data_IF_579686209485
#
_entry.id   IF_579686209485
#
_cell.length_a   1.000
_cell.length_b   1.000
_cell.length_c   1.000
_cell.angle_alpha   90.00
_cell.angle_beta   90.00
_cell.angle_gamma   90.00
#
_symmetry.space_group_name_H-M   'P 1'
#
loop_
_entity.id
_entity.type
_entity.pdbx_description
1 polymer ?
#
# COMPACT_ATOMS: atom_id res chain seq x y z
N UNK A 1 17.25 -11.22 -4.29
CA UNK A 1 16.62 -10.39 -3.44
C UNK A 1 14.97 -9.70 -4.28
N UNK A 2 14.29 -9.89 -3.22
CA UNK A 2 12.88 -10.10 -3.40
C UNK A 2 12.64 -8.27 -3.10
N UNK A 3 11.49 -7.45 -3.82
CA UNK A 3 11.22 -6.18 -3.29
C UNK A 3 9.83 -6.63 -2.82
N UNK A 4 9.44 -6.06 -1.61
CA UNK A 4 7.67 -6.58 -0.80
C UNK A 4 7.44 -5.08 -0.70
N UNK A 5 7.65 -4.15 -1.07
CA UNK A 5 7.06 -3.07 -0.29
C UNK A 5 7.40 -1.72 -1.71
N UNK A 6 6.23 -1.20 -1.53
CA UNK A 6 6.94 0.41 -2.45
C UNK A 6 6.15 1.50 -1.74
N UNK A 7 6.24 2.64 -1.29
CA UNK A 7 5.66 3.71 -0.47
C UNK A 7 6.44 5.16 -1.60
N UNK A 8 5.06 5.43 -1.93
CA UNK A 8 5.37 6.82 -3.06
C UNK A 8 4.38 7.89 -2.19
N UNK A 9 5.20 9.34 -1.89
CA UNK A 9 4.61 10.39 -0.77
C UNK A 9 4.64 11.50 -1.49
N UNK A 10 3.83 11.86 -2.24
CA UNK A 10 4.08 13.15 -2.71
C UNK A 10 2.83 13.94 -2.30
N UNK A 11 3.63 15.63 -1.88
CA UNK A 11 3.12 17.20 -1.43
C UNK A 11 2.03 17.32 -2.34
N UNK A 12 2.12 17.24 -3.37
CA UNK A 12 1.47 18.09 -4.74
C UNK A 12 0.20 17.71 -4.95
N UNK A 13 0.68 16.37 -5.45
CA UNK A 13 -1.08 15.31 -6.43
C UNK A 13 -0.40 14.01 -6.15
N UNK A 14 -1.82 12.96 -5.86
CA UNK A 14 -1.94 11.83 -5.99
C UNK A 14 -2.00 11.64 -6.81
N UNK A 15 -2.16 11.78 -8.40
CA UNK A 15 -2.13 11.46 -9.81
C UNK A 15 -0.52 11.27 -10.15
N UNK A 16 0.02 12.16 -9.86
CA UNK A 16 1.89 11.68 -10.08
C UNK A 16 2.40 10.85 -8.84
N UNK A 17 2.01 10.62 -7.80
CA UNK A 17 2.20 9.63 -6.49
C UNK A 17 1.88 8.24 -7.77
N UNK A 18 0.62 8.17 -7.96
CA UNK A 18 0.31 6.90 -8.58
C UNK A 18 0.77 6.43 -10.08
N UNK A 19 1.09 7.51 -11.00
CA UNK A 19 1.90 6.93 -12.07
C UNK A 19 3.23 6.21 -11.87
N UNK A 20 3.81 6.91 -10.76
CA UNK A 20 5.21 6.85 -9.99
C UNK A 20 5.37 5.39 -9.40
N UNK A 21 4.26 5.19 -8.32
CA UNK A 21 3.86 3.45 -7.79
C UNK A 21 3.40 2.59 -8.73
N UNK A 22 2.89 3.24 -9.94
CA UNK A 22 2.07 1.96 -10.81
C UNK A 22 3.40 1.56 -11.82
N UNK A 23 4.20 2.41 -12.35
CA UNK A 23 5.51 1.76 -12.66
C UNK A 23 6.70 1.08 -11.65
N UNK A 24 6.71 1.79 -10.80
CA UNK A 24 7.42 0.63 -9.58
C UNK A 24 6.64 -0.99 -8.91
N UNK A 25 5.33 -0.45 -9.08
CA UNK A 25 4.99 -2.25 -8.91
C UNK A 25 5.14 -2.80 -10.13
N UNK A 26 5.09 -2.55 -11.59
CA UNK A 26 5.02 -3.17 -12.52
C UNK A 26 6.78 -4.19 -12.74
N UNK A 27 7.93 -3.02 -12.54
CA UNK A 27 9.11 -3.20 -12.23
C UNK A 27 9.25 -4.42 -11.28
N UNK A 28 9.12 -3.68 -9.73
CA UNK A 28 8.57 -4.74 -9.02
C UNK A 28 7.93 -6.26 -9.06
N UNK A 29 7.37 -6.60 -9.65
CA UNK A 29 7.20 -7.59 -10.09
C UNK A 29 7.57 -8.65 -10.97
N UNK A 30 7.71 -7.94 -12.52
CA UNK A 30 8.71 -8.25 -13.28
C UNK A 30 10.04 -9.08 -12.52
N UNK A 31 10.71 -7.93 -11.73
CA UNK A 31 11.79 -8.31 -11.35
C UNK A 31 11.30 -9.65 -10.09
N UNK A 32 10.39 -9.75 -9.33
CA UNK A 32 10.46 -10.88 -8.39
C UNK A 32 9.99 -12.11 -9.21
N UNK A 33 9.74 -12.06 -10.96
CA UNK A 33 9.00 -13.52 -11.25
C UNK A 33 7.44 -13.52 -11.46
N UNK A 34 6.97 -12.47 -10.82
CA UNK A 34 5.70 -13.21 -10.91
C UNK A 34 4.79 -12.56 -9.38
N UNK A 35 3.80 -13.37 -8.75
CA UNK A 35 3.44 -13.22 -7.69
C UNK A 35 2.18 -12.04 -7.76
N UNK A 36 1.67 -11.22 -6.30
CA UNK A 36 1.12 -10.03 -5.97
C UNK A 36 2.24 -9.57 -5.02
N UNK A 37 2.38 -8.17 -5.41
CA UNK A 37 3.18 -6.85 -5.15
C UNK A 37 2.20 -5.76 -4.31
N UNK A 38 2.79 -4.83 -3.69
CA UNK A 38 2.21 -4.45 -3.01
C UNK A 38 2.92 -3.10 -2.72
N UNK A 39 2.12 -1.63 -3.51
CA UNK A 39 2.70 -0.37 -3.24
C UNK A 39 1.74 0.74 -2.17
N UNK A 40 1.97 1.54 -2.02
CA UNK A 40 1.02 2.52 -1.18
C UNK A 40 1.37 4.23 -1.95
N UNK A 41 0.10 4.73 -1.72
CA UNK A 41 0.33 5.97 -2.35
C UNK A 41 -0.21 7.41 -1.03
N UNK A 42 0.29 8.43 -0.72
CA UNK A 42 0.24 8.78 0.16
C UNK A 42 0.51 10.55 -0.07
N UNK A 43 0.04 11.59 0.72
CA UNK A 43 -0.14 12.82 0.81
C UNK A 43 0.20 13.30 2.41
N UNK A 44 0.20 12.44 3.03
CA UNK A 44 0.69 12.42 4.51
C UNK A 44 -0.25 11.96 5.44
N UNK A 45 -1.47 12.42 5.44
CA UNK A 45 -2.58 12.43 6.11
C UNK A 45 -3.71 11.09 5.30
N UNK A 46 -3.56 10.95 3.75
CA UNK A 46 -4.13 10.11 3.04
C UNK A 46 -3.44 9.22 2.35
N UNK A 47 -3.68 7.58 2.48
CA UNK A 47 -2.96 6.96 2.18
C UNK A 47 -4.20 5.78 1.69
N UNK A 48 -3.96 4.90 0.06
CA UNK A 48 -4.00 4.08 -0.48
C UNK A 48 -3.17 3.04 -0.62
N UNK A 49 -3.53 1.95 -0.78
CA UNK A 49 -2.70 0.57 -1.00
C UNK A 49 -3.18 0.30 -2.47
N UNK A 50 -2.25 -0.14 -2.85
CA UNK A 50 -2.28 -0.74 -4.49
C UNK A 50 -1.58 -2.13 -4.58
N UNK A 51 -2.07 -2.89 -4.80
CA UNK A 51 -2.16 -4.63 -5.34
C UNK A 51 -1.77 -4.47 -6.77
N UNK A 52 -0.85 -5.40 -7.31
CA UNK A 52 -0.84 -5.75 -8.62
C UNK A 52 -0.25 -7.36 -8.94
N UNK A 53 -1.16 -8.15 -9.20
CA UNK A 53 -0.76 -9.39 -9.41
C UNK A 53 -0.67 -9.67 -11.07
N UNK A 54 -0.95 -8.71 -11.94
CA UNK A 54 -0.96 -8.42 -13.43
C UNK A 54 -2.08 -7.86 -13.72
N UNK A 55 -3.09 -7.29 -12.62
CA UNK A 55 -4.34 -6.79 -12.75
C UNK A 55 -3.79 -5.56 -11.23
N UNK A 56 -4.25 -4.29 -11.61
CA UNK A 56 -4.17 -3.76 -10.81
C UNK A 56 -5.46 -3.53 -9.63
N UNK A 57 -5.25 -3.47 -8.57
CA UNK A 57 -6.56 -3.16 -7.89
C UNK A 57 -5.84 -2.21 -6.86
N UNK A 58 -6.64 -0.95 -6.22
CA UNK A 58 -6.47 -0.11 -5.10
C UNK A 58 -7.33 0.05 -3.80
N UNK A 59 -7.01 0.27 -2.61
CA UNK A 59 -7.97 -0.11 -1.72
C UNK A 59 -8.91 1.23 -1.97
N UNK A 60 -9.53 1.82 -0.91
CA UNK A 60 -10.37 2.84 -0.43
C UNK A 60 -9.73 3.34 0.33
N UNK A 61 -9.54 4.43 0.15
CA UNK A 61 -9.08 5.75 0.94
C UNK A 61 -8.81 5.81 2.25
N UNK A 62 -7.78 6.18 2.96
CA UNK A 62 -7.82 5.48 4.15
C UNK A 62 -7.38 6.74 4.86
N UNK A 63 -8.11 7.77 5.83
CA UNK A 63 -7.78 9.04 6.67
C UNK A 63 -7.43 8.49 7.47
N UNK A 64 -5.81 9.11 7.86
CA UNK A 64 -5.23 8.74 9.24
C UNK A 64 -5.37 9.92 10.20
N UNK A 65 -6.09 10.99 9.72
CA UNK A 65 -6.61 12.03 10.59
C UNK A 65 -7.88 12.75 10.17
N UNK A 66 -8.56 12.98 11.42
CA UNK A 66 -10.06 13.76 11.97
C UNK A 66 -9.51 14.97 12.73
N UNK A 67 -10.61 16.02 13.00
CA UNK A 67 -10.24 16.86 13.55
C UNK A 67 -10.25 17.23 14.89
N UNK A 68 -10.94 15.71 15.87
CA UNK A 68 -11.34 15.34 16.91
C UNK A 68 -10.21 14.53 17.61
N UNK A 69 -9.17 14.13 16.79
CA UNK A 69 -8.35 13.22 17.28
C UNK A 69 -7.26 12.91 18.70
N UNK A 70 -7.51 14.76 19.43
CA UNK A 70 -6.95 14.81 20.72
C UNK A 70 -8.11 14.73 21.60
N UNK A 71 -9.33 14.27 21.06
CA UNK A 71 -10.61 14.38 22.21
C UNK A 71 -11.45 13.03 21.67
N UNK A 72 -10.70 12.04 20.87
CA UNK A 72 -11.58 10.63 20.83
C UNK A 72 -10.27 10.37 20.33
N UNK A 73 -9.46 9.37 21.55
CA UNK A 73 -8.80 8.15 21.82
C UNK A 73 -8.88 6.60 21.17
N UNK A 74 -10.24 6.68 21.50
CA UNK A 74 -10.53 5.15 20.84
C UNK A 74 -10.51 5.30 19.07
N UNK A 75 -11.23 6.35 18.87
CA UNK A 75 -11.56 6.23 17.04
C UNK A 75 -10.10 6.35 16.75
N UNK A 76 -9.19 7.10 17.42
CA UNK A 76 -7.84 7.66 16.68
C UNK A 76 -7.28 6.02 16.95
N UNK A 77 -7.51 5.19 18.01
CA UNK A 77 -6.41 4.04 18.35
C UNK A 77 -6.93 2.95 17.12
N UNK A 78 -8.21 2.87 17.05
CA UNK A 78 -9.10 1.81 15.75
C UNK A 78 -8.66 2.29 14.68
N UNK A 79 -7.86 3.86 14.45
CA UNK A 79 -7.86 3.97 13.22
C UNK A 79 -6.26 4.23 12.49
N UNK A 80 -5.70 3.98 13.57
CA UNK A 80 -4.43 4.04 13.70
C UNK A 80 -3.24 3.27 12.85
N UNK A 81 -4.13 1.87 13.35
CA UNK A 81 -3.80 0.73 13.08
C UNK A 81 -3.66 -0.06 11.59
N UNK A 82 -4.39 1.12 10.89
CA UNK A 82 -5.16 0.43 9.59
C UNK A 82 -3.62 0.01 8.36
N UNK A 83 -2.81 1.83 8.52
CA UNK A 83 -1.73 1.26 7.41
C UNK A 83 -0.83 0.24 8.16
N UNK A 84 -0.98 0.03 9.17
CA UNK A 84 0.05 -0.51 9.62
C UNK A 84 -0.48 -2.41 9.30
N UNK A 85 -1.67 -2.59 9.66
CA UNK A 85 -2.43 -4.19 9.12
C UNK A 85 -1.82 -3.90 7.45
N UNK A 86 -2.44 -2.81 6.92
CA UNK A 86 -2.17 -3.10 5.56
C UNK A 86 -0.58 -3.24 5.06
N UNK A 87 0.35 -2.56 6.08
CA UNK A 87 2.13 -2.99 5.45
C UNK A 87 2.30 -4.68 6.34
N UNK A 88 1.54 -4.95 7.23
CA UNK A 88 1.51 -6.35 7.52
C UNK A 88 1.34 -7.44 6.54
N UNK A 89 0.07 -7.26 5.91
CA UNK A 89 -0.22 -7.95 4.67
C UNK A 89 0.58 -7.76 3.74
N UNK A 90 1.74 -6.40 3.13
CA UNK A 90 2.43 -6.45 2.14
C UNK A 90 3.30 -6.88 2.77
N UNK A 91 3.99 -6.80 3.64
CA UNK A 91 5.33 -7.86 4.01
C UNK A 91 4.96 -9.15 4.67
N UNK A 92 3.97 -9.75 5.04
CA UNK A 92 3.53 -10.89 4.73
C UNK A 92 3.62 -11.65 3.34
N UNK A 93 2.82 -11.39 2.12
CA UNK A 93 2.33 -11.95 1.19
C UNK A 93 3.05 -11.49 0.00
N UNK A 94 3.69 -10.11 0.20
CA UNK A 94 4.68 -9.55 -1.15
C UNK A 94 5.68 -10.95 -1.40
N UNK A 95 5.95 -10.79 -2.97
CA UNK A 95 6.80 -11.58 -3.90
C UNK A 95 6.57 -13.02 -3.35
N UNK A 96 5.08 -13.50 -2.71
CA UNK A 96 4.65 -15.12 -2.76
C UNK A 96 4.34 -15.21 -4.21
N UNK A 97 5.26 -16.53 -5.19
CA UNK A 97 5.11 -17.04 -5.84
C UNK A 97 3.76 -17.35 -5.99
N UNK A 98 2.74 -18.12 -7.28
CA UNK A 98 1.49 -18.55 -6.78
C UNK A 98 1.72 -20.01 -5.97
N UNK A 99 0.90 -19.97 -4.98
CA UNK A 99 1.20 -21.40 -3.76
C UNK A 99 1.13 -22.61 -4.73
N UNK A 100 2.17 -23.56 -5.03
CA UNK A 100 2.09 -24.86 -5.34
C UNK A 100 1.05 -25.45 -4.70
N UNK A 101 -0.36 -25.98 -5.41
CA UNK A 101 -1.37 -26.34 -4.48
C UNK A 101 0.04 -27.97 -4.37
N UNK A 102 -0.35 -28.52 -3.10
CA UNK A 102 0.06 -29.64 -2.67
C UNK A 102 -1.09 -30.44 -2.91
#
# INVERSE_FOLDING_TARGET
MKYILIVEAKKASLGEARKQCFLSLKDMRDCNGGGTVYGFVTMGDSWRMISFDGTFKMSEKIELMFDSMDKDEERWMAAYSIPIDYFNVALSNGAKGPVEAV
#
